data_IF_568047614229
#
_entry.id   IF_568047614229
#
_cell.length_a   1.000
_cell.length_b   1.000
_cell.length_c   1.000
_cell.angle_alpha   90.00
_cell.angle_beta   90.00
_cell.angle_gamma   90.00
#
_symmetry.space_group_name_H-M   'P 1'
#
loop_
_entity.id
_entity.type
_entity.pdbx_description
1 polymer ?
#
# COMPACT_ATOMS: atom_id res chain seq x y z
N UNK A 1 8.90 -4.19 -1.37
CA UNK A 1 7.57 -3.67 0.00
C UNK A 1 7.72 -2.38 0.91
N UNK A 2 9.17 -2.06 1.11
CA UNK A 2 9.53 -0.78 1.97
C UNK A 2 8.83 0.51 0.97
N UNK A 3 8.99 0.12 -0.38
CA UNK A 3 9.21 1.34 -1.03
C UNK A 3 7.66 1.64 -1.05
N UNK A 4 6.29 0.71 -1.58
CA UNK A 4 4.77 0.72 -1.56
C UNK A 4 4.40 1.19 -0.35
N UNK A 5 5.03 1.27 0.97
CA UNK A 5 4.57 1.14 2.19
C UNK A 5 5.11 2.64 2.24
N UNK A 6 5.86 3.21 1.69
CA UNK A 6 6.53 4.59 1.58
C UNK A 6 5.32 5.13 0.83
N UNK A 7 4.97 4.96 -0.65
CA UNK A 7 4.35 5.91 -1.57
C UNK A 7 3.15 6.18 -1.12
N UNK A 8 2.36 4.25 -0.85
CA UNK A 8 0.78 4.57 -0.27
C UNK A 8 0.44 5.46 1.11
N UNK A 9 1.49 5.56 1.65
CA UNK A 9 1.65 5.94 3.39
C UNK A 9 0.68 5.37 4.05
N UNK A 10 0.58 3.93 3.69
CA UNK A 10 -0.27 2.69 4.41
C UNK A 10 0.55 2.14 5.16
N UNK A 11 0.60 1.64 6.12
CA UNK A 11 0.75 0.78 6.83
C UNK A 11 1.52 -0.99 6.33
N UNK A 12 2.64 -1.57 6.96
CA UNK A 12 2.87 -2.57 6.17
C UNK A 12 1.91 -3.61 6.12
N UNK A 13 1.56 -3.90 7.29
CA UNK A 13 0.66 -4.91 7.36
C UNK A 13 -0.71 -4.68 6.85
N UNK A 14 -1.16 -3.63 6.41
CA UNK A 14 -1.91 -3.28 5.49
C UNK A 14 -1.43 -3.72 3.67
N UNK A 15 -0.57 -3.20 3.40
CA UNK A 15 -0.23 -3.13 2.38
C UNK A 15 0.92 -4.96 2.01
N UNK A 16 0.40 -5.15 2.93
CA UNK A 16 0.85 -6.54 2.71
C UNK A 16 -0.38 -7.83 2.14
N UNK A 17 -1.17 -7.30 3.41
CA UNK A 17 -2.57 -8.00 3.03
C UNK A 17 -3.34 -7.71 1.70
N UNK A 18 -3.05 -6.42 0.68
CA UNK A 18 -3.72 -5.76 -0.28
C UNK A 18 -3.03 -6.87 -1.76
N UNK A 19 -1.76 -6.47 -1.00
CA UNK A 19 -0.68 -7.67 -2.28
C UNK A 19 -1.09 -8.96 -2.01
N UNK A 20 -1.59 -9.70 -0.88
CA UNK A 20 -1.82 -11.22 -0.96
C UNK A 20 -3.28 -11.23 -1.98
N UNK A 21 -4.11 -10.61 -1.65
CA UNK A 21 -5.34 -10.36 -2.25
C UNK A 21 -4.90 -10.31 -3.53
N UNK A 22 -4.55 -9.69 -4.18
CA UNK A 22 -4.05 -8.84 -5.74
C UNK A 22 -3.88 -9.96 -6.06
N UNK A 23 -2.80 -10.80 -5.41
CA UNK A 23 -1.83 -12.18 -5.88
C UNK A 23 -3.00 -13.07 -6.44
N UNK A 24 -3.66 -13.40 -5.12
CA UNK A 24 -4.94 -14.23 -4.94
C UNK A 24 -5.74 -14.45 -5.87
N UNK A 25 -5.82 -12.95 -6.84
CA UNK A 25 -7.44 -13.00 -7.79
C UNK A 25 -6.63 -12.64 -8.61
N UNK A 26 -4.79 -13.02 -9.06
CA UNK A 26 -4.21 -12.99 -10.24
C UNK A 26 -4.27 -12.21 -11.22
N UNK A 27 -4.37 -10.66 -10.30
CA UNK A 27 -4.10 -9.55 -10.80
C UNK A 27 -2.28 -8.66 -11.13
N UNK A 28 -1.81 -9.35 -9.85
CA UNK A 28 -0.06 -9.14 -10.05
C UNK A 28 0.18 -10.53 -10.01
N UNK A 29 1.71 -10.32 -10.36
CA UNK A 29 3.25 -11.16 -10.30
C UNK A 29 4.17 -11.07 -9.24
N UNK A 30 4.66 -11.83 -8.28
CA UNK A 30 5.54 -11.23 -7.62
C UNK A 30 7.02 -12.52 -8.08
N UNK A 31 8.03 -11.39 -8.29
CA UNK A 31 9.48 -12.28 -8.20
C UNK A 31 10.35 -11.54 -7.85
N UNK A 32 10.56 -13.06 -6.64
CA UNK A 32 11.72 -12.75 -5.71
C UNK A 32 13.00 -12.66 -6.38
N UNK A 33 14.04 -11.53 -6.14
CA UNK A 33 15.35 -10.91 -6.71
C UNK A 33 15.91 -10.73 -5.17
N UNK A 34 16.77 -11.66 -4.82
CA UNK A 34 17.45 -11.42 -3.24
C UNK A 34 16.41 -11.59 -2.28
N UNK A 35 17.03 -10.46 -1.35
CA UNK A 35 15.99 -9.79 -0.13
C UNK A 35 14.55 -9.69 -0.34
N UNK A 36 14.43 -8.64 -1.95
CA UNK A 36 12.95 -8.12 -1.87
C UNK A 36 12.55 -8.73 -2.89
N UNK A 37 11.01 -8.27 -2.50
CA UNK A 37 9.84 -9.10 -3.78
C UNK A 37 9.95 -7.59 -4.91
N UNK A 38 9.80 -7.94 -6.17
CA UNK A 38 9.12 -7.43 -6.94
C UNK A 38 7.99 -7.78 -7.12
N UNK A 39 6.90 -6.52 -7.58
CA UNK A 39 5.26 -7.17 -8.13
C UNK A 39 5.29 -6.15 -9.69
N UNK A 40 4.83 -6.93 -10.33
CA UNK A 40 4.93 -6.86 -11.82
C UNK A 40 3.03 -6.89 -11.80
N UNK A 41 2.03 -6.59 -12.55
CA UNK A 41 0.59 -6.34 -13.27
C UNK A 41 1.13 -7.54 -14.29
N UNK A 42 0.21 -9.13 -13.50
CA UNK A 42 0.08 -9.72 -14.05
C UNK A 42 -0.97 -10.14 -16.09
N UNK A 43 -1.89 -9.10 -15.62
CA UNK A 43 -2.36 -8.57 -17.15
C UNK A 43 -1.99 -7.32 -17.77
N UNK A 44 -1.11 -7.64 -19.18
CA UNK A 44 -0.81 -6.35 -19.80
C UNK A 44 -2.17 -5.02 -19.53
N UNK A 45 -3.18 -5.95 -20.03
CA UNK A 45 -4.27 -5.20 -20.71
C UNK A 45 -4.98 -4.36 -19.23
N UNK A 46 -4.94 -4.93 -17.73
CA UNK A 46 -5.39 -3.61 -17.16
C UNK A 46 -4.59 -2.07 -17.18
N UNK A 47 -3.47 -2.09 -17.76
CA UNK A 47 -2.76 -1.01 -17.63
C UNK A 47 -4.27 0.14 -18.81
N UNK A 48 -4.52 -0.69 -19.66
CA UNK A 48 -5.49 0.04 -20.98
C UNK A 48 -6.97 0.41 -19.87
N UNK A 49 -7.16 -0.60 -19.06
CA UNK A 49 -8.40 -0.42 -17.88
C UNK A 49 -8.30 0.97 -17.25
N UNK A 50 -6.64 0.90 -16.70
CA UNK A 50 -6.81 2.26 -15.91
C UNK A 50 -6.41 3.67 -16.66
N UNK A 51 -5.90 3.71 -17.81
CA UNK A 51 -5.53 4.59 -18.61
C UNK A 51 -7.35 5.56 -19.16
N UNK A 52 -7.58 3.90 -19.65
CA UNK A 52 -9.43 4.95 -19.53
C UNK A 52 -10.23 4.86 -18.67
N UNK A 53 -10.09 4.43 -17.48
CA UNK A 53 -10.78 5.29 -16.09
C UNK A 53 -10.06 6.21 -15.80
N UNK A 54 -8.71 6.97 -15.84
CA UNK A 54 -8.33 8.00 -15.94
C UNK A 54 -8.63 9.31 -16.71
N UNK A 55 -8.85 8.56 -18.12
CA UNK A 55 -9.50 9.48 -18.85
C UNK A 55 -10.96 10.04 -18.37
N UNK A 56 -11.74 9.15 -18.10
CA UNK A 56 -13.13 9.47 -17.96
C UNK A 56 -12.81 10.14 -16.30
N UNK A 57 -11.96 10.11 -15.48
CA UNK A 57 -12.02 10.92 -14.52
C UNK A 57 -11.78 12.23 -14.69
N UNK A 58 -10.57 12.48 -15.86
CA UNK A 58 -10.22 13.39 -16.43
C UNK A 58 -11.61 14.50 -17.04
N UNK A 59 -12.57 13.80 -17.54
CA UNK A 59 -13.64 14.75 -18.37
C UNK A 59 -14.61 15.02 -17.23
N UNK A 60 -14.79 13.80 -16.06
CA UNK A 60 -15.57 14.36 -14.93
C UNK A 60 -15.55 15.36 -13.83
N UNK A 61 -13.77 15.23 -13.72
CA UNK A 61 -13.37 16.26 -12.53
C UNK A 61 -13.52 15.74 -11.44
N UNK A 62 -13.21 16.46 -10.52
CA UNK A 62 -13.78 15.87 -8.98
C UNK A 62 -14.52 15.18 -8.56
N UNK A 63 -16.20 15.47 -9.73
CA UNK A 63 -17.04 15.29 -9.33
C UNK A 63 -17.35 13.36 -9.05
N UNK A 64 -16.83 12.46 -9.12
CA UNK A 64 -17.16 11.45 -8.84
C UNK A 64 -16.35 11.44 -7.12
N UNK A 65 -15.45 12.59 -7.18
CA UNK A 65 -14.33 12.21 -5.63
C UNK A 65 -15.38 13.05 -4.60
N UNK A 66 -16.24 14.10 -5.05
CA UNK A 66 -17.26 14.56 -4.49
C UNK A 66 -18.33 13.94 -4.66
N UNK A 67 -18.61 12.85 -5.00
CA UNK A 67 -20.19 12.15 -4.95
C UNK A 67 -20.61 11.94 -3.53
N UNK A 68 -21.52 12.71 -3.67
CA UNK A 68 -22.51 11.63 -2.01
C UNK A 68 -22.46 10.28 -1.47
N UNK A 69 -22.34 9.35 -2.62
CA UNK A 69 -22.80 8.24 -2.61
C UNK A 69 -21.11 7.42 -2.63
N UNK A 70 -20.40 7.63 -3.83
CA UNK A 70 -19.38 7.01 -3.93
C UNK A 70 -18.02 7.41 -3.75
N UNK A 71 -17.72 8.77 -3.43
CA UNK A 71 -17.20 10.22 -3.15
C UNK A 71 -16.13 9.47 -1.86
N UNK A 72 -14.77 9.96 -2.07
CA UNK A 72 -14.03 9.70 -0.93
C UNK A 72 -13.78 10.42 0.88
N UNK A 73 -14.97 11.17 0.62
CA UNK A 73 -15.72 10.94 2.03
C UNK A 73 -16.92 10.03 2.24
N UNK A 74 -17.97 9.70 1.18
CA UNK A 74 -18.86 8.68 1.67
C UNK A 74 -17.80 7.05 1.96
N UNK A 75 -16.76 7.13 0.91
CA UNK A 75 -15.72 5.90 1.71
C UNK A 75 -14.94 5.61 3.26
N UNK A 76 -15.29 6.98 3.90
CA UNK A 76 -14.84 7.37 5.38
C UNK A 76 -15.83 6.52 6.62
N UNK A 77 -15.54 5.23 6.35
CA UNK A 77 -16.18 4.55 7.61
C UNK A 77 -16.14 5.34 8.79
N UNK A 78 -16.87 5.59 9.73
CA UNK A 78 -16.51 6.01 11.00
C UNK A 78 -16.33 5.18 12.20
N UNK A 79 -15.21 4.10 11.30
CA UNK A 79 -14.49 3.63 12.31
C UNK A 79 -13.03 3.82 12.12
N UNK A 80 -12.70 4.83 12.45
CA UNK A 80 -11.25 5.29 13.17
C UNK A 80 -9.92 4.49 12.44
N UNK A 81 -9.80 4.32 10.97
CA UNK A 81 -8.62 4.20 10.19
C UNK A 81 -8.84 4.57 9.01
N UNK A 82 -9.04 5.80 8.72
CA UNK A 82 -8.89 6.69 7.42
C UNK A 82 -8.12 7.87 7.83
N UNK A 83 -6.76 7.80 8.05
CA UNK A 83 -5.96 9.28 8.03
C UNK A 83 -6.36 9.68 5.91
N UNK A 84 -7.23 10.63 5.93
CA UNK A 84 -6.87 11.82 4.97
C UNK A 84 -5.61 11.93 4.90
N UNK A 85 -4.74 12.09 4.14
CA UNK A 85 -3.84 12.62 3.49
C UNK A 85 -4.47 14.34 3.38
N UNK A 86 -3.92 14.95 4.84
CA UNK A 86 -4.10 16.20 4.86
C UNK A 86 -2.63 16.68 3.90
N UNK A 87 -2.37 17.47 2.65
CA UNK A 87 -1.06 17.95 2.12
C UNK A 87 -0.71 18.76 2.50
N UNK A 88 -0.54 19.34 3.46
CA UNK A 88 0.03 20.60 3.98
C UNK A 88 0.80 20.51 5.22
N UNK A 89 1.01 19.23 5.89
CA UNK A 89 2.16 19.46 6.86
C UNK A 89 3.46 18.22 6.19
N UNK A 90 4.51 18.47 7.05
CA UNK A 90 6.05 18.51 6.81
C UNK A 90 6.15 17.00 7.77
N UNK A 91 6.68 15.92 6.44
CA UNK A 91 6.53 14.41 7.20
C UNK A 91 8.16 14.68 8.27
N UNK A 92 8.02 14.53 9.38
CA UNK A 92 9.17 14.32 10.48
C UNK A 92 9.31 12.72 10.36
N UNK A 93 10.13 12.12 9.33
CA UNK A 93 10.60 10.64 9.38
C UNK A 93 11.23 10.40 10.68
N UNK A 94 10.95 9.56 11.16
CA UNK A 94 11.43 9.24 12.29
C UNK A 94 12.26 7.51 12.16
N UNK A 95 13.48 8.02 11.75
CA UNK A 95 14.70 6.54 11.36
C UNK A 95 14.50 5.73 12.27
N UNK A 96 13.97 4.56 12.98
CA UNK A 96 13.92 3.42 13.93
C UNK A 96 14.93 3.15 13.64
N UNK A 97 16.55 3.11 14.32
CA UNK A 97 17.70 2.23 14.22
C UNK A 97 17.21 1.06 14.80
N UNK A 98 17.75 -0.47 14.00
CA UNK A 98 17.95 -1.56 14.51
C UNK A 98 18.32 -1.68 15.45
N UNK A 99 17.54 -2.07 16.92
CA UNK A 99 18.37 -2.76 18.16
C UNK A 99 19.03 -4.12 17.69
N UNK A 100 19.78 -4.39 17.94
CA UNK A 100 20.88 -5.73 17.76
C UNK A 100 20.26 -6.82 18.46
N UNK A 101 19.81 -8.09 17.90
CA UNK A 101 19.40 -9.39 18.33
C UNK A 101 20.97 -10.13 19.33
N UNK A 102 20.83 -9.96 20.00
CA UNK A 102 22.40 -10.20 20.81
C UNK A 102 22.17 -12.19 20.98
N UNK A 103 23.23 -12.97 21.06
CA UNK A 103 22.81 -14.33 20.44
C UNK A 103 22.52 -15.10 21.97
N UNK A 104 21.24 -16.14 22.01
CA UNK A 104 20.69 -17.42 22.99
C UNK A 104 21.74 -18.01 23.16
N UNK A 105 22.50 -17.80 24.09
CA UNK A 105 23.73 -19.12 24.86
C UNK A 105 23.13 -20.09 25.38
N UNK A 106 23.10 -21.28 24.78
CA UNK A 106 22.62 -22.53 25.61
C UNK A 106 23.71 -22.95 26.29
N UNK A 107 23.74 -24.04 27.11
CA UNK A 107 24.73 -24.67 28.23
C UNK A 107 25.05 -23.96 29.63
N UNK A 108 25.11 -24.65 30.36
CA UNK A 108 25.38 -26.15 31.12
C UNK A 108 25.45 -26.14 32.29
N UNK A 109 24.54 -27.54 32.87
CA UNK A 109 24.82 -28.01 34.21
C UNK A 109 26.06 -27.53 35.44
N UNK A 110 24.97 -27.37 36.37
CA UNK A 110 25.51 -28.35 37.51
C UNK A 110 24.45 -27.99 38.54
#
# INVERSE_FOLDING_TARGET
MVDLTRMLGLPQSTVSSHLACLRDCGLIVGRPEGRQVFYALAVPELLDLFAAAEAVLAVTGNAVALCPTYGTKANARPDGAGTGVSLDEPIEVGIATPTDDGPVTAGSRA
#
